data_IF_093626990021
#
_entry.id   IF_093626990021
#
_cell.length_a   1.000
_cell.length_b   1.000
_cell.length_c   1.000
_cell.angle_alpha   90.00
_cell.angle_beta   90.00
_cell.angle_gamma   90.00
#
_symmetry.space_group_name_H-M   'P 1'
#
loop_
_entity.id
_entity.type
_entity.pdbx_description
1 polymer ?
#
# COMPACT_ATOMS: atom_id res chain seq x y z
N UNK A 1 22.41 24.17 -10.61
CA UNK A 1 21.12 24.55 -11.54
C UNK A 1 20.58 23.61 -12.63
N UNK A 2 19.69 22.98 -11.95
CA UNK A 2 19.49 21.97 -12.91
C UNK A 2 17.61 22.30 -12.84
N UNK A 3 17.09 23.43 -13.98
CA UNK A 3 16.02 23.78 -14.10
C UNK A 3 15.93 23.30 -15.05
N UNK A 4 15.04 21.94 -15.01
CA UNK A 4 14.42 20.99 -15.89
C UNK A 4 13.19 20.83 -15.42
N UNK A 5 11.59 21.10 -16.16
CA UNK A 5 10.88 20.60 -16.67
C UNK A 5 10.16 22.41 -17.34
N UNK A 6 9.73 22.80 -17.99
CA UNK A 6 9.44 23.67 -18.33
C UNK A 6 7.59 23.58 -19.39
N UNK A 7 6.97 24.46 -19.22
CA UNK A 7 5.36 24.39 -19.35
C UNK A 7 5.08 24.20 -20.83
N UNK A 8 5.79 23.94 -21.55
CA UNK A 8 5.64 23.36 -22.62
C UNK A 8 5.72 21.89 -23.18
N UNK A 9 6.19 21.35 -22.15
CA UNK A 9 6.18 19.67 -22.47
C UNK A 9 4.58 18.76 -21.68
N UNK A 10 3.75 19.85 -21.66
CA UNK A 10 2.12 19.42 -20.94
C UNK A 10 1.53 19.66 -21.99
N UNK A 11 1.48 20.57 -23.14
CA UNK A 11 0.84 20.73 -24.45
C UNK A 11 1.45 19.84 -25.46
N UNK A 12 2.24 18.97 -25.58
CA UNK A 12 2.66 18.02 -26.46
C UNK A 12 1.94 16.83 -26.15
N UNK A 13 2.24 16.63 -24.40
CA UNK A 13 1.91 15.12 -24.13
C UNK A 13 0.27 15.41 -24.20
N UNK A 14 -0.33 15.83 -24.16
CA UNK A 14 -1.62 15.92 -24.59
C UNK A 14 -2.20 15.74 -25.93
N UNK A 15 -1.18 15.99 -26.76
CA UNK A 15 -1.69 15.92 -28.45
C UNK A 15 -1.02 14.36 -28.70
N UNK A 16 -0.02 13.79 -27.95
CA UNK A 16 -0.21 12.51 -28.49
C UNK A 16 -0.83 11.60 -27.94
N UNK A 17 -1.66 11.80 -26.95
CA UNK A 17 -2.58 10.52 -26.26
C UNK A 17 -4.08 10.83 -26.55
N UNK A 18 -4.31 11.84 -27.75
CA UNK A 18 -5.73 11.74 -27.62
C UNK A 18 -6.35 11.06 -28.91
N UNK A 19 -5.40 9.90 -29.15
CA UNK A 19 -5.51 8.69 -30.49
C UNK A 19 -5.36 7.99 -29.64
N UNK A 20 -7.17 7.33 -29.40
CA UNK A 20 -7.31 5.72 -29.26
C UNK A 20 -7.28 5.09 -27.91
N UNK A 21 -7.21 5.97 -26.71
CA UNK A 21 -7.72 5.18 -25.92
C UNK A 21 -9.31 4.37 -25.52
N UNK A 22 -9.49 4.26 -26.56
CA UNK A 22 -11.30 4.11 -27.04
C UNK A 22 -11.66 2.63 -26.42
N UNK A 23 -10.71 1.42 -25.82
CA UNK A 23 -10.68 0.22 -25.96
C UNK A 23 -10.34 -0.58 -24.78
N UNK A 24 -9.64 -0.36 -24.11
CA UNK A 24 -9.24 -1.17 -22.72
C UNK A 24 -9.77 -1.19 -21.47
N UNK A 25 -11.25 -0.39 -21.24
CA UNK A 25 -11.54 -0.54 -20.33
C UNK A 25 -12.98 -1.75 -20.25
N UNK A 26 -12.49 -3.14 -20.40
CA UNK A 26 -13.68 -4.22 -20.16
C UNK A 26 -13.54 -4.31 -18.81
N UNK A 27 -14.44 -3.58 -17.97
CA UNK A 27 -15.00 -4.16 -16.62
C UNK A 27 -15.87 -5.76 -17.28
N UNK A 28 -15.02 -6.50 -17.05
CA UNK A 28 -15.81 -8.13 -16.84
C UNK A 28 -16.62 -7.69 -15.17
N UNK A 29 -17.93 -7.60 -15.29
CA UNK A 29 -18.51 -8.04 -14.29
C UNK A 29 -18.03 -9.68 -13.64
N UNK A 30 -17.61 -9.46 -12.42
CA UNK A 30 -17.50 -10.56 -11.22
C UNK A 30 -15.90 -11.22 -10.86
N UNK A 31 -15.02 -10.78 -11.55
CA UNK A 31 -13.66 -10.41 -10.37
C UNK A 31 -13.89 -9.91 -9.05
N UNK A 32 -12.75 -10.63 -8.17
CA UNK A 32 -12.46 -10.17 -6.96
C UNK A 32 -11.27 -9.54 -7.24
N UNK A 33 -11.81 -7.79 -7.41
CA UNK A 33 -11.10 -6.89 -7.81
C UNK A 33 -10.15 -6.77 -6.61
N UNK A 34 -8.72 -6.30 -7.25
CA UNK A 34 -7.46 -6.05 -6.43
C UNK A 34 -7.78 -4.68 -5.19
N UNK A 35 -7.07 -4.47 -4.23
CA UNK A 35 -7.41 -3.50 -2.76
C UNK A 35 -7.60 -2.19 -3.18
N UNK A 36 -7.05 -1.40 -4.33
CA UNK A 36 -7.49 -0.29 -4.89
C UNK A 36 -8.61 -0.23 -6.10
N UNK A 37 -9.35 -1.35 -6.10
CA UNK A 37 -10.70 -1.24 -7.12
C UNK A 37 -11.45 -0.74 -6.01
N UNK A 38 -11.76 0.51 -5.39
CA UNK A 38 -12.70 1.01 -4.80
C UNK A 38 -13.68 1.61 -5.51
N UNK A 39 -14.25 1.48 -6.79
CA UNK A 39 -14.98 2.23 -7.59
C UNK A 39 -16.67 1.40 -7.20
N UNK A 40 -17.44 2.86 -7.07
CA UNK A 40 -17.47 3.79 -7.89
C UNK A 40 -16.47 5.46 -6.81
N UNK A 41 -15.94 5.06 -5.71
CA UNK A 41 -15.55 5.91 -5.24
C UNK A 41 -14.25 6.49 -5.84
N UNK A 42 -13.66 7.93 -5.70
CA UNK A 42 -12.82 8.15 -6.09
C UNK A 42 -11.12 8.61 -5.15
N UNK A 43 -10.37 7.64 -5.35
CA UNK A 43 -9.04 8.21 -4.37
C UNK A 43 -8.55 9.48 -5.23
N UNK A 44 -8.30 10.25 -4.15
CA UNK A 44 -7.05 12.11 -4.26
C UNK A 44 -6.34 12.07 -3.41
N UNK A 45 -5.02 11.53 -4.22
CA UNK A 45 -3.62 12.02 -3.98
C UNK A 45 -3.07 13.17 -3.87
N UNK A 46 -3.47 13.99 -4.57
CA UNK A 46 -2.79 15.43 -4.19
C UNK A 46 -2.73 15.84 -2.60
N UNK A 47 -1.19 16.30 -2.57
CA UNK A 47 -0.51 16.83 -2.09
C UNK A 47 -0.80 18.07 -1.57
N UNK A 48 -2.03 18.05 -0.55
CA UNK A 48 -2.06 19.42 -0.40
C UNK A 48 -2.54 19.77 1.31
N UNK A 49 -2.19 21.33 1.66
CA UNK A 49 -2.48 21.44 3.19
C UNK A 49 -4.30 21.68 3.39
N UNK A 50 -4.91 20.97 3.60
CA UNK A 50 -7.00 20.74 4.04
C UNK A 50 -6.69 21.35 5.60
N UNK A 51 -7.85 21.68 5.89
CA UNK A 51 -8.50 21.70 7.46
C UNK A 51 -8.95 20.58 7.83
N UNK A 52 -8.87 20.25 8.61
CA UNK A 52 -9.89 18.82 8.75
C UNK A 52 -11.15 19.51 9.68
N UNK A 53 -11.77 18.07 9.24
CA UNK A 53 -13.43 18.00 9.77
C UNK A 53 -13.52 17.82 10.03
N UNK A 54 -14.74 17.56 11.32
CA UNK A 54 -15.63 16.27 12.14
C UNK A 54 -15.82 14.91 11.83
N UNK A 55 -15.81 15.12 10.20
CA UNK A 55 -16.37 13.24 9.52
C UNK A 55 -15.01 12.88 9.28
N UNK A 56 -14.04 13.52 8.97
CA UNK A 56 -12.57 12.95 8.25
C UNK A 56 -12.49 12.16 9.16
N UNK A 57 -11.13 11.24 8.74
CA UNK A 57 -10.76 10.02 9.61
C UNK A 57 -9.05 10.42 10.02
N UNK A 58 -8.97 9.78 11.26
CA UNK A 58 -7.96 10.14 12.03
C UNK A 58 -7.12 8.68 11.90
N UNK A 59 -5.76 8.09 11.44
CA UNK A 59 -4.84 7.01 11.91
C UNK A 59 -4.13 7.27 12.55
N UNK A 60 -3.93 6.60 13.92
CA UNK A 60 -2.63 5.83 14.80
C UNK A 60 -2.17 4.69 14.46
N UNK A 61 -0.79 4.68 14.34
CA UNK A 61 0.23 3.94 14.03
C UNK A 61 1.20 3.65 14.68
N UNK A 62 1.57 2.00 15.38
CA UNK A 62 2.59 1.96 16.12
C UNK A 62 3.08 0.50 15.94
N UNK A 63 4.33 0.74 14.99
CA UNK A 63 4.52 -0.36 14.26
C UNK A 63 4.35 -0.80 13.21
N UNK A 64 3.70 -1.76 13.22
CA UNK A 64 2.78 -2.76 12.04
C UNK A 64 1.40 -2.73 12.78
N UNK A 65 1.07 -2.08 13.57
CA UNK A 65 -0.42 -1.86 14.27
C UNK A 65 -0.90 -0.39 13.78
N UNK A 66 -2.36 -0.60 13.50
CA UNK A 66 -3.44 0.53 13.81
C UNK A 66 -3.93 0.60 15.04
N UNK A 67 -4.41 1.73 15.37
CA UNK A 67 -5.35 1.76 16.57
C UNK A 67 -6.70 1.91 15.84
N UNK A 68 -7.45 0.97 16.48
CA UNK A 68 -8.87 0.78 16.11
C UNK A 68 -9.85 0.66 17.27
N UNK A 69 -11.62 1.36 16.56
CA UNK A 69 -12.21 0.79 17.65
C UNK A 69 -12.80 -0.55 17.36
N UNK A 70 -12.99 -1.22 18.30
CA UNK A 70 -13.75 -3.00 17.98
C UNK A 70 -15.03 -2.93 19.14
N UNK A 71 -16.12 -2.94 18.22
CA UNK A 71 -17.20 -3.69 18.67
C UNK A 71 -17.60 -4.87 18.01
N UNK A 72 -19.24 -4.78 17.30
CA UNK A 72 -19.36 -6.06 16.40
C UNK A 72 -18.31 -5.85 15.44
N UNK A 73 -17.74 -4.69 15.05
CA UNK A 73 -17.04 -4.33 13.75
C UNK A 73 -15.83 -3.47 13.61
N UNK A 74 -15.09 -3.77 13.32
CA UNK A 74 -13.83 -2.67 13.35
C UNK A 74 -14.01 -1.26 12.47
N UNK A 75 -14.13 -0.20 13.20
CA UNK A 75 -14.26 1.26 12.66
C UNK A 75 -13.01 2.14 12.89
N UNK A 76 -12.72 2.94 11.82
CA UNK A 76 -12.10 4.17 12.47
C UNK A 76 -12.00 5.24 13.07
N UNK A 77 -11.10 5.76 13.87
CA UNK A 77 -11.90 7.44 14.58
C UNK A 77 -11.67 8.72 13.45
N UNK A 78 -12.95 9.16 13.78
CA UNK A 78 -13.03 10.63 13.20
C UNK A 78 -12.72 11.99 13.85
N UNK A 79 -12.63 12.92 13.64
CA UNK A 79 -11.43 14.03 13.81
C UNK A 79 -12.44 14.58 15.10
N UNK A 80 -14.15 14.68 14.90
CA UNK A 80 -14.65 14.74 16.25
C UNK A 80 -14.68 14.06 17.65
N UNK A 81 -13.96 13.14 17.44
CA UNK A 81 -13.97 11.85 18.62
C UNK A 81 -12.40 12.77 19.36
N UNK A 82 -11.90 13.46 19.14
CA UNK A 82 -10.20 14.19 19.64
C UNK A 82 -11.22 15.56 19.89
N UNK A 83 -10.11 15.52 20.88
CA UNK A 83 -10.66 17.13 21.72
C UNK A 83 -10.54 18.40 20.63
N UNK A 84 -10.94 19.60 20.95
CA UNK A 84 -10.66 20.34 20.05
C UNK A 84 -9.51 21.46 20.19
N UNK A 85 -8.82 21.10 21.56
CA UNK A 85 -7.37 21.49 22.64
C UNK A 85 -6.34 20.49 21.55
N UNK A 86 -6.60 19.28 21.10
CA UNK A 86 -5.35 18.47 20.48
C UNK A 86 -5.35 19.28 19.30
N UNK A 87 -6.75 19.50 18.40
CA UNK A 87 -6.75 19.69 17.15
C UNK A 87 -5.92 20.94 17.03
N UNK A 88 -6.45 22.13 17.86
CA UNK A 88 -5.96 23.64 17.38
C UNK A 88 -4.10 23.21 18.24
N UNK A 89 -3.73 22.62 19.04
CA UNK A 89 -2.53 22.42 19.01
C UNK A 89 -1.75 21.73 17.87
N UNK A 90 -2.22 21.05 17.34
CA UNK A 90 -2.06 20.13 16.19
C UNK A 90 -1.78 20.94 15.21
N UNK A 91 -2.68 22.33 14.99
CA UNK A 91 -2.25 23.32 13.82
C UNK A 91 -1.36 24.30 14.45
N UNK A 92 -1.39 25.02 15.54
CA UNK A 92 -0.10 25.63 16.37
C UNK A 92 1.07 24.61 16.56
N UNK A 93 1.02 24.13 17.03
CA UNK A 93 2.51 23.57 17.14
C UNK A 93 2.61 22.93 16.11
N UNK A 94 3.50 23.30 15.17
CA UNK A 94 4.72 22.39 14.51
C UNK A 94 5.57 22.93 15.61
N UNK A 95 6.23 21.76 16.07
CA UNK A 95 7.58 21.50 16.70
C UNK A 95 8.41 22.35 16.36
N UNK A 96 9.37 22.91 17.06
CA UNK A 96 9.93 24.33 16.53
C UNK A 96 10.45 24.06 14.99
N UNK A 97 9.99 22.87 14.30
CA UNK A 97 10.27 22.51 13.16
C UNK A 97 9.36 22.51 11.88
N UNK A 98 8.47 22.74 12.44
CA UNK A 98 7.18 22.72 11.39
C UNK A 98 6.59 21.31 11.01
N UNK A 99 6.65 20.44 11.72
CA UNK A 99 6.09 19.15 11.83
C UNK A 99 4.56 19.09 12.42
N UNK A 100 3.61 19.29 11.51
CA UNK A 100 1.99 19.22 12.03
C UNK A 100 2.06 17.86 12.98
N UNK A 101 1.83 17.65 13.57
CA UNK A 101 1.22 17.03 14.49
C UNK A 101 0.05 15.86 13.60
N UNK A 102 -0.96 16.52 13.06
CA UNK A 102 -1.98 15.95 12.44
C UNK A 102 -1.39 16.59 10.81
N UNK A 103 -1.09 15.35 10.14
CA UNK A 103 -0.66 14.81 8.93
C UNK A 103 -1.50 14.53 7.89
N UNK A 104 -1.99 15.89 7.04
CA UNK A 104 -2.78 15.52 5.96
C UNK A 104 -2.43 14.30 4.76
N UNK A 105 -3.22 13.33 4.20
CA UNK A 105 -2.24 12.05 3.63
C UNK A 105 -3.01 12.25 2.61
N UNK A 106 -4.16 12.11 2.38
CA UNK A 106 -5.18 11.84 0.74
C UNK A 106 -6.54 11.86 1.37
N UNK A 107 -7.75 11.86 0.21
CA UNK A 107 -8.91 11.99 0.38
C UNK A 107 -9.69 10.80 -0.28
N UNK A 108 -10.65 10.10 0.20
CA UNK A 108 -11.41 9.24 -0.83
C UNK A 108 -12.92 9.69 -0.89
N UNK A 109 -13.35 10.25 -2.16
CA UNK A 109 -14.58 11.12 -2.36
C UNK A 109 -14.48 12.13 -1.31
N UNK A 110 -15.39 13.06 -0.31
CA UNK A 110 -15.54 14.01 0.01
C UNK A 110 -14.98 13.21 1.44
N UNK A 111 -14.26 12.53 1.94
CA UNK A 111 -13.54 12.27 3.61
C UNK A 111 -12.05 12.18 3.00
N UNK A 112 -11.47 13.20 4.02
CA UNK A 112 -10.21 13.07 4.09
C UNK A 112 -9.63 12.66 5.07
N UNK A 113 -8.37 11.76 5.37
CA UNK A 113 -7.40 11.35 5.93
C UNK A 113 -6.60 11.57 6.38
N UNK A 114 -6.38 11.34 7.64
CA UNK A 114 -5.09 11.69 8.43
C UNK A 114 -4.25 10.78 9.34
N UNK A 115 -2.86 11.32 9.45
CA UNK A 115 -2.05 10.51 10.10
C UNK A 115 -2.03 11.47 11.46
N UNK A 116 -2.33 10.71 12.54
CA UNK A 116 -1.60 11.61 13.79
C UNK A 116 -0.25 11.61 14.18
N UNK A 117 0.88 11.92 14.14
CA UNK A 117 2.20 11.68 14.31
C UNK A 117 2.70 11.66 15.69
N UNK A 118 2.18 10.11 16.18
CA UNK A 118 3.25 9.72 17.56
C UNK A 118 3.92 8.75 17.26
N UNK A 119 4.78 8.60 17.85
CA UNK A 119 6.43 7.93 16.70
C UNK A 119 6.52 6.84 18.18
N UNK A 120 5.77 6.33 19.11
CA UNK A 120 6.43 5.82 20.39
C UNK A 120 4.95 5.08 20.26
N UNK A 121 4.76 3.74 20.91
CA UNK A 121 3.64 3.31 21.13
C UNK A 121 3.25 4.20 22.58
N UNK A 122 3.96 4.01 23.58
CA UNK A 122 3.93 5.00 24.90
C UNK A 122 3.40 6.44 24.30
N UNK A 123 3.26 7.17 23.49
CA UNK A 123 2.83 8.36 22.92
C UNK A 123 1.82 8.22 22.72
N UNK A 124 1.59 7.12 21.66
CA UNK A 124 0.05 6.59 21.02
C UNK A 124 -0.94 6.23 22.34
N UNK A 125 -0.28 5.40 23.76
CA UNK A 125 -1.50 5.31 24.60
C UNK A 125 -1.43 6.33 25.09
N UNK A 126 -0.62 7.35 25.52
CA UNK A 126 -0.83 8.69 26.50
C UNK A 126 -1.81 9.37 26.12
N UNK A 127 -1.66 9.99 24.40
CA UNK A 127 -2.68 10.39 23.60
C UNK A 127 -4.14 9.77 23.44
N UNK A 128 -4.38 8.19 23.68
CA UNK A 128 -5.71 8.21 23.64
C UNK A 128 -6.35 8.40 25.03
N UNK A 129 -5.22 7.94 26.20
CA UNK A 129 -6.05 8.17 27.39
C UNK A 129 -5.77 9.77 27.66
N UNK A 130 -5.29 10.70 27.43
CA UNK A 130 -5.94 12.02 27.78
C UNK A 130 -7.19 12.51 26.90
N UNK A 131 -7.03 11.85 25.61
CA UNK A 131 -8.28 11.80 25.16
C UNK A 131 -9.58 11.02 26.07
N UNK A 132 -9.60 10.14 26.32
CA UNK A 132 -10.41 9.05 27.27
C UNK A 132 -10.80 10.36 28.33
N UNK A 133 -9.98 10.77 28.97
CA UNK A 133 -10.43 11.35 30.18
C UNK A 133 -10.74 13.01 30.28
N UNK A 134 -10.39 13.46 29.08
CA UNK A 134 -11.18 14.84 28.79
C UNK A 134 -12.78 14.46 28.15
N UNK A 135 -12.84 13.29 27.57
CA UNK A 135 -14.17 13.23 27.13
C UNK A 135 -15.01 11.87 28.50
N UNK A 136 -14.85 11.89 29.46
CA UNK A 136 -14.85 11.30 30.81
C UNK A 136 -15.41 12.80 31.35
N UNK A 137 -14.42 13.38 31.42
CA UNK A 137 -15.20 15.15 32.39
C UNK A 137 -16.27 15.80 31.74
N UNK A 138 -16.03 15.59 30.30
CA UNK A 138 -17.04 16.52 29.63
C UNK A 138 -18.42 15.61 30.06
N UNK A 139 -18.34 14.87 29.63
CA UNK A 139 -19.83 13.56 30.23
C UNK A 139 -20.14 13.27 31.82
N UNK A 140 -19.73 13.92 32.21
CA UNK A 140 -20.19 13.89 33.69
C UNK A 140 -21.78 14.42 34.12
N UNK A 141 -22.06 15.23 32.89
CA UNK A 141 -22.99 16.21 32.56
C UNK A 141 -24.48 15.45 31.71
N UNK A 142 -24.03 14.52 30.96
CA UNK A 142 -24.93 14.13 30.07
C UNK A 142 -24.48 13.14 29.41
N UNK A 143 -25.48 11.93 29.61
CA UNK A 143 -25.06 10.14 27.82
C UNK A 143 -23.66 10.06 28.12
N UNK A 144 -23.75 8.16 28.54
CA UNK A 144 -22.63 7.19 28.23
C UNK A 144 -22.92 7.14 27.04
N UNK A 145 -21.79 8.07 26.11
CA UNK A 145 -21.08 7.44 24.73
C UNK A 145 -19.97 6.53 25.46
N UNK A 146 -20.27 5.21 25.50
CA UNK A 146 -19.09 3.99 24.93
C UNK A 146 -18.59 4.28 23.89
N UNK A 147 -17.25 5.09 24.21
CA UNK A 147 -16.09 4.40 23.92
C UNK A 147 -15.61 3.04 23.53
N UNK A 148 -15.98 2.83 22.47
CA UNK A 148 -16.01 1.69 22.28
C UNK A 148 -14.69 0.94 22.24
N UNK A 149 -14.68 -0.21 22.54
CA UNK A 149 -13.37 -1.48 23.04
C UNK A 149 -12.42 -0.97 21.64
N UNK A 150 -11.13 -0.28 22.52
CA UNK A 150 -10.19 -0.19 21.49
C UNK A 150 -9.24 -0.83 21.22
N UNK A 151 -8.63 -1.44 19.99
CA UNK A 151 -7.60 -2.40 20.09
C UNK A 151 -7.02 -2.05 19.35
N UNK A 152 -5.13 -2.44 19.18
CA UNK A 152 -4.29 -2.42 18.42
C UNK A 152 -4.15 -3.79 17.64
N UNK A 153 -4.55 -3.75 16.24
CA UNK A 153 -4.29 -4.74 14.90
C UNK A 153 -3.24 -4.22 14.26
N UNK A 154 -3.23 -5.81 14.03
CA UNK A 154 -2.09 -5.55 12.90
C UNK A 154 -2.19 -5.07 11.50
N UNK A 155 -2.00 -4.17 10.81
CA UNK A 155 -1.90 -3.82 9.45
C UNK A 155 -3.08 -4.97 8.56
N UNK A 156 -1.97 -5.89 8.71
CA UNK A 156 -2.43 -7.25 7.69
C UNK A 156 -4.00 -7.51 7.80
N UNK A 157 -4.29 -7.66 9.14
CA UNK A 157 -5.20 -8.05 9.88
C UNK A 157 -6.74 -7.76 8.76
N UNK A 158 -6.18 -6.40 8.33
CA UNK A 158 -7.08 -5.44 7.91
C UNK A 158 -7.91 -6.33 6.17
N UNK A 159 -7.01 -7.10 5.89
CA UNK A 159 -7.43 -8.00 4.69
C UNK A 159 -8.90 -8.37 4.58
N UNK A 160 -9.17 -9.26 6.29
CA UNK A 160 -9.94 -10.10 5.76
C UNK A 160 -11.27 -9.06 7.20
N UNK A 161 -11.02 -8.59 7.30
CA UNK A 161 -11.82 -7.86 8.85
C UNK A 161 -12.09 -6.11 8.32
N UNK A 162 -12.31 -5.73 7.37
CA UNK A 162 -12.54 -4.15 6.95
C UNK A 162 -13.28 -4.35 5.50
N UNK A 163 -13.90 -3.09 5.03
CA UNK A 163 -14.39 -3.42 3.65
C UNK A 163 -12.92 -3.17 3.06
N UNK A 164 -13.15 -3.27 1.53
CA UNK A 164 -11.81 -2.71 0.48
C UNK A 164 -11.60 -1.72 0.46
N UNK A 165 -12.38 -0.98 0.53
CA UNK A 165 -12.31 1.00 0.40
C UNK A 165 -11.03 1.36 1.93
N UNK A 166 -12.00 0.60 2.60
CA UNK A 166 -11.36 0.95 4.47
C UNK A 166 -9.87 0.12 4.51
N UNK A 167 -9.66 -1.20 4.03
CA UNK A 167 -8.28 -1.89 3.75
C UNK A 167 -7.48 -0.87 3.16
N UNK A 168 -7.76 -0.46 1.94
CA UNK A 168 -6.96 0.40 0.74
C UNK A 168 -6.40 1.86 1.87
N UNK A 169 -7.64 2.60 1.96
CA UNK A 169 -7.14 3.89 2.89
C UNK A 169 -6.24 3.15 4.04
N UNK A 170 -6.37 2.15 5.05
CA UNK A 170 -5.50 1.85 5.66
C UNK A 170 -4.56 1.58 5.18
N UNK A 171 -4.06 0.60 4.19
CA UNK A 171 -2.75 0.42 3.88
C UNK A 171 -1.95 1.45 3.20
N UNK A 172 -2.57 2.70 2.18
CA UNK A 172 -2.01 3.59 1.68
C UNK A 172 -1.43 4.72 2.94
N UNK A 173 -2.39 4.80 4.14
CA UNK A 173 -1.97 5.68 5.12
C UNK A 173 -0.88 4.82 5.85
N UNK A 174 -0.67 3.51 5.95
CA UNK A 174 0.40 2.67 6.72
C UNK A 174 1.67 3.12 5.90
N UNK A 175 1.40 3.27 4.29
CA UNK A 175 3.08 3.66 3.70
C UNK A 175 3.32 4.68 3.66
N UNK A 176 2.41 5.56 3.89
CA UNK A 176 3.08 7.56 4.20
C UNK A 176 3.76 7.13 5.61
N UNK A 177 2.73 6.59 6.73
CA UNK A 177 3.45 6.89 7.73
C UNK A 177 4.92 5.94 8.25
N UNK A 178 5.03 4.79 7.52
CA UNK A 178 6.36 3.80 7.73
C UNK A 178 7.25 5.04 6.58
N UNK A 179 7.11 5.86 6.01
CA UNK A 179 7.98 6.88 5.10
C UNK A 179 8.32 7.75 6.18
N UNK A 180 7.07 8.54 7.03
CA UNK A 180 7.43 9.79 7.76
C UNK A 180 7.97 9.40 8.87
N UNK A 181 7.56 8.08 9.51
CA UNK A 181 8.50 7.31 10.47
C UNK A 181 10.17 7.43 10.50
N UNK A 182 10.33 6.73 9.13
CA UNK A 182 12.05 6.32 9.12
C UNK A 182 12.83 7.47 8.22
N UNK A 183 11.93 8.72 7.99
CA UNK A 183 12.56 10.10 7.47
C UNK A 183 12.57 11.01 8.21
N UNK A 184 12.26 10.59 9.46
CA UNK A 184 12.55 11.93 10.64
C UNK A 184 14.03 12.31 10.76
N UNK A 185 14.86 12.11 10.38
CA UNK A 185 16.31 12.62 10.54
C UNK A 185 16.84 12.57 9.15
N UNK A 186 17.63 13.59 8.74
CA UNK A 186 18.26 13.59 7.30
C UNK A 186 19.57 12.48 7.28
N UNK A 187 19.25 11.06 6.27
CA UNK A 187 20.70 10.32 6.66
C UNK A 187 21.72 11.04 6.14
N UNK A 188 22.18 12.18 5.54
CA UNK A 188 23.27 13.11 4.84
C UNK A 188 24.08 13.30 6.62
N UNK A 189 23.36 14.40 6.84
CA UNK A 189 23.57 15.27 7.88
C UNK A 189 23.07 14.93 9.19
N UNK A 190 22.22 14.19 9.94
CA UNK A 190 21.63 13.83 11.48
C UNK A 190 20.60 14.61 11.41
N UNK A 191 20.96 16.20 11.30
CA UNK A 191 19.66 16.45 11.20
C UNK A 191 18.00 16.53 11.01
N UNK A 192 17.51 16.87 11.95
CA UNK A 192 15.86 16.53 11.50
C UNK A 192 15.56 17.44 10.12
N UNK A 193 14.02 16.52 9.51
CA UNK A 193 13.98 16.51 8.15
C UNK A 193 12.35 17.62 8.44
N UNK A 194 12.26 18.53 7.87
CA UNK A 194 10.91 18.95 7.34
C UNK A 194 9.78 18.32 6.63
N UNK A 195 8.86 18.67 6.62
CA UNK A 195 7.90 18.27 5.39
C UNK A 195 7.81 19.65 4.22
N UNK A 196 8.33 19.70 3.10
CA UNK A 196 7.51 20.51 2.20
C UNK A 196 6.22 20.82 2.01
N UNK A 197 6.31 22.16 1.83
CA UNK A 197 5.17 23.15 1.39
C UNK A 197 3.98 22.21 0.13
N UNK A 198 4.71 22.19 -0.63
CA UNK A 198 4.13 22.20 -2.48
C UNK A 198 4.59 21.26 -2.75
N UNK A 199 5.01 19.80 -2.38
CA UNK A 199 5.58 18.45 -2.71
C UNK A 199 5.54 17.37 -1.30
N UNK A 200 4.88 16.51 -1.87
CA UNK A 200 5.38 15.25 -0.68
C UNK A 200 6.56 14.75 -0.42
N UNK A 201 7.92 15.77 0.15
CA UNK A 201 8.71 15.27 0.42
C UNK A 201 8.97 15.84 1.91
N UNK A 202 10.46 15.33 2.74
CA UNK A 202 11.17 15.52 3.41
C UNK A 202 12.25 16.04 2.96
N UNK A 203 12.49 17.75 3.57
CA UNK A 203 13.54 18.39 3.08
C UNK A 203 14.13 18.93 4.08
N UNK A 204 15.81 19.26 4.46
CA UNK A 204 16.74 19.32 5.15
C UNK A 204 17.00 20.93 5.04
N UNK A 205 16.44 21.53 6.23
CA UNK A 205 17.19 22.56 6.18
C UNK A 205 18.57 23.20 6.23
N UNK A 206 19.00 21.96 6.92
CA UNK A 206 20.91 22.45 7.14
C UNK A 206 21.57 22.30 5.63
N UNK A 207 21.49 20.76 5.15
CA UNK A 207 22.44 20.66 3.64
C UNK A 207 21.38 20.57 2.34
N UNK A 208 19.95 20.91 2.74
CA UNK A 208 18.95 20.74 1.12
C UNK A 208 18.73 19.26 0.80
N UNK A 209 19.35 18.35 1.28
CA UNK A 209 19.05 16.82 1.25
C UNK A 209 17.26 16.81 0.93
N UNK A 210 16.81 16.61 0.18
CA UNK A 210 15.57 15.88 -0.26
C UNK A 210 14.99 14.40 -0.45
N UNK A 211 13.88 14.11 0.77
CA UNK A 211 13.20 12.24 0.70
C UNK A 211 11.79 12.77 0.50
N UNK A 212 11.79 11.63 -0.76
CA UNK A 212 10.33 11.58 -1.50
C UNK A 212 9.85 10.36 -1.18
N UNK A 213 8.81 9.89 -0.41
CA UNK A 213 7.85 9.01 -0.69
C UNK A 213 8.80 8.18 -1.29
N UNK A 214 9.25 6.56 -0.61
CA UNK A 214 9.66 5.19 -1.11
C UNK A 214 8.74 4.47 -1.45
N UNK A 215 8.85 3.89 -2.64
CA UNK A 215 8.27 2.98 -3.24
C UNK A 215 8.82 2.14 -4.02
N UNK A 216 9.02 0.75 -3.57
CA UNK A 216 10.04 -0.30 -4.02
C UNK A 216 8.95 -0.99 -4.83
N UNK A 217 9.76 -1.27 -6.22
CA UNK A 217 9.14 -1.95 -7.09
C UNK A 217 9.52 -3.39 -6.97
N UNK A 218 8.45 -4.17 -7.46
CA UNK A 218 8.55 -5.79 -6.80
C UNK A 218 7.84 -6.65 -8.04
N UNK A 219 8.10 -7.36 -8.64
CA UNK A 219 7.52 -8.63 -9.82
C UNK A 219 6.88 -9.23 -9.19
N UNK A 220 5.43 -9.54 -9.56
CA UNK A 220 4.56 -11.19 -9.55
C UNK A 220 4.47 -11.83 -10.97
N UNK A 221 5.14 -13.23 -10.88
CA UNK A 221 5.42 -13.92 -12.17
C UNK A 221 4.53 -15.32 -12.10
N UNK A 222 3.84 -15.06 -12.96
CA UNK A 222 2.22 -16.33 -13.42
C UNK A 222 3.32 -17.07 -14.41
N UNK A 223 4.23 -18.17 -13.84
CA UNK A 223 5.16 -19.07 -14.66
C UNK A 223 3.97 -20.11 -15.24
N UNK A 224 4.13 -20.31 -17.00
CA UNK A 224 2.99 -20.86 -17.26
C UNK A 224 4.30 -22.03 -18.33
N UNK A 225 3.69 -23.26 -18.32
CA UNK A 225 4.01 -24.32 -18.94
C UNK A 225 2.84 -25.20 -19.17
N UNK A 226 2.61 -25.76 -20.22
CA UNK A 226 1.68 -26.62 -20.95
C UNK A 226 0.16 -26.83 -19.94
N UNK A 227 0.01 -25.40 -20.20
CA UNK A 227 -1.84 -25.35 -19.61
C UNK A 227 -1.39 -25.59 -18.10
N UNK A 228 -0.71 -25.28 -17.00
CA UNK A 228 -0.46 -25.05 -15.90
C UNK A 228 0.41 -23.49 -15.53
N UNK A 229 0.26 -23.33 -14.22
CA UNK A 229 0.72 -22.36 -13.85
C UNK A 229 1.76 -23.17 -12.40
N UNK A 230 2.90 -22.44 -12.47
CA UNK A 230 3.66 -22.67 -11.64
C UNK A 230 3.19 -21.84 -10.00
N UNK A 231 3.13 -22.52 -9.08
CA UNK A 231 2.57 -21.84 -7.84
C UNK A 231 3.94 -22.63 -6.30
N UNK A 232 3.91 -21.41 -5.80
CA UNK A 232 4.91 -21.81 -4.34
C UNK A 232 4.30 -21.69 -3.03
N UNK A 233 4.98 -22.36 -1.75
CA UNK A 233 4.96 -21.91 -0.81
C UNK A 233 6.20 -21.09 -0.28
N UNK A 234 6.12 -20.45 1.00
CA UNK A 234 6.90 -19.72 1.70
C UNK A 234 8.04 -20.69 2.40
N UNK A 235 9.23 -21.05 3.09
CA UNK A 235 9.55 -21.75 3.88
C UNK A 235 9.31 -21.42 4.94
N UNK A 236 9.84 -19.53 5.40
CA UNK A 236 9.72 -19.42 6.73
C UNK A 236 8.37 -17.95 7.45
N UNK A 237 7.70 -18.04 6.20
CA UNK A 237 6.36 -17.31 6.65
C UNK A 237 5.52 -17.24 7.27
N UNK A 238 4.56 -16.65 8.11
CA UNK A 238 3.31 -16.84 8.56
C UNK A 238 2.29 -17.38 7.48
N UNK A 239 2.27 -16.71 6.17
CA UNK A 239 2.05 -17.04 4.96
C UNK A 239 1.59 -18.57 4.51
N UNK A 240 0.90 -19.52 4.57
CA UNK A 240 0.98 -20.51 4.09
C UNK A 240 0.11 -21.23 2.43
N UNK A 241 -0.37 -19.84 2.31
CA UNK A 241 -1.41 -20.53 1.08
C UNK A 241 -0.22 -20.26 0.25
N UNK A 242 -0.78 -20.51 -1.25
CA UNK A 242 0.13 -20.59 -2.35
C UNK A 242 0.03 -18.78 -2.76
N UNK A 243 1.22 -18.96 -3.48
CA UNK A 243 1.69 -17.79 -3.86
C UNK A 243 2.39 -17.86 -5.06
N UNK A 244 2.70 -16.95 -6.30
CA UNK A 244 3.59 -17.25 -7.19
C UNK A 244 4.62 -16.42 -6.95
N UNK A 245 5.70 -16.48 -7.92
CA UNK A 245 7.33 -15.96 -7.63
C UNK A 245 7.10 -14.47 -7.89
N UNK A 246 8.15 -14.46 -6.74
CA UNK A 246 7.87 -12.54 -6.14
C UNK A 246 9.54 -11.79 -5.50
N UNK A 247 9.75 -10.99 -6.46
CA UNK A 247 10.95 -10.38 -5.83
C UNK A 247 11.27 -8.88 -6.29
N UNK A 248 11.76 -7.92 -5.56
CA UNK A 248 12.37 -6.85 -5.95
C UNK A 248 12.86 -6.89 -7.15
N UNK A 249 13.26 -5.59 -7.64
CA UNK A 249 13.59 -5.16 -8.30
C UNK A 249 15.01 -4.68 -8.08
N UNK A 250 16.39 -5.08 -8.38
CA UNK A 250 17.56 -4.63 -8.35
C UNK A 250 17.95 -3.26 -9.05
N UNK A 251 18.74 -2.19 -8.19
CA UNK A 251 19.02 -1.11 -8.81
C UNK A 251 19.96 -1.64 -10.35
N UNK A 252 19.38 -1.25 -11.97
CA UNK A 252 19.87 -1.06 -12.73
C UNK A 252 18.98 -1.76 -14.08
N UNK A 253 18.09 -2.58 -13.10
CA UNK A 253 17.25 -4.01 -13.71
C UNK A 253 16.09 -3.29 -14.55
N UNK A 254 15.90 -3.83 -15.82
CA UNK A 254 14.34 -3.80 -16.18
C UNK A 254 13.43 -4.51 -15.27
N UNK A 255 11.93 -4.64 -15.65
CA UNK A 255 11.39 -5.89 -14.46
C UNK A 255 11.24 -6.82 -15.37
N UNK A 256 11.71 -6.88 -16.60
CA UNK A 256 11.55 -8.35 -17.25
C UNK A 256 13.01 -9.03 -17.22
N UNK A 257 14.03 -8.10 -17.00
CA UNK A 257 15.27 -8.78 -16.42
C UNK A 257 15.03 -9.37 -14.77
N UNK A 258 14.42 -8.51 -13.76
CA UNK A 258 14.19 -9.08 -12.36
C UNK A 258 13.37 -10.22 -12.65
N UNK A 259 12.13 -10.20 -13.55
CA UNK A 259 11.26 -11.42 -14.06
C UNK A 259 12.27 -12.48 -14.18
N UNK A 260 13.27 -12.61 -14.86
CA UNK A 260 14.75 -13.70 -15.19
C UNK A 260 15.16 -14.17 -14.17
N UNK A 261 15.27 -13.47 -13.74
CA UNK A 261 16.38 -13.12 -12.54
C UNK A 261 15.60 -13.98 -11.48
N UNK A 262 14.10 -13.36 -10.80
CA UNK A 262 14.25 -14.36 -9.48
C UNK A 262 12.98 -15.76 -9.99
N UNK A 263 12.75 -15.78 -11.01
CA UNK A 263 12.27 -17.27 -11.88
C UNK A 263 13.34 -18.42 -11.70
N UNK A 264 14.80 -17.54 -12.15
CA UNK A 264 15.77 -18.27 -12.30
C UNK A 264 16.20 -18.77 -10.50
N UNK A 265 16.30 -17.85 -10.12
CA UNK A 265 17.15 -18.12 -8.56
C UNK A 265 16.31 -18.72 -7.84
N UNK A 266 15.19 -18.62 -7.42
CA UNK A 266 13.35 -19.22 -6.64
C UNK A 266 13.77 -20.81 -7.16
N UNK A 267 13.23 -21.13 -8.57
CA UNK A 267 13.18 -22.38 -9.06
C UNK A 267 14.08 -22.94 -10.54
N UNK A 268 15.24 -21.97 -10.80
CA UNK A 268 16.17 -22.77 -11.65
C UNK A 268 15.11 -22.75 -12.68
N UNK A 269 14.61 -22.07 -13.15
CA UNK A 269 13.75 -22.25 -14.82
C UNK A 269 14.16 -20.66 -15.56
N UNK A 270 14.77 -21.17 -16.85
CA UNK A 270 14.39 -19.70 -18.05
C UNK A 270 12.99 -19.31 -18.88
N UNK A 271 13.23 -18.45 -18.61
CA UNK A 271 11.84 -18.09 -19.10
C UNK A 271 11.76 -16.90 -20.13
N UNK A 272 10.67 -16.90 -21.34
CA UNK A 272 10.22 -16.19 -22.78
C UNK A 272 9.12 -15.34 -22.54
N UNK A 273 8.92 -14.64 -23.47
CA UNK A 273 7.33 -14.42 -23.57
C UNK A 273 6.68 -13.87 -22.55
N UNK A 274 7.55 -12.75 -22.27
CA UNK A 274 7.10 -12.12 -20.69
C UNK A 274 6.45 -11.07 -20.99
N UNK A 275 5.25 -10.85 -20.55
CA UNK A 275 3.84 -10.11 -20.65
C UNK A 275 3.63 -9.93 -19.59
N UNK A 276 3.57 -8.25 -19.43
CA UNK A 276 2.73 -7.09 -18.47
C UNK A 276 1.10 -7.52 -18.30
N UNK A 277 1.35 -7.56 -17.26
CA UNK A 277 -0.47 -7.93 -17.10
C UNK A 277 -0.90 -6.44 -16.53
N UNK A 278 -0.83 -6.23 -14.98
CA UNK A 278 -1.23 -5.07 -14.16
C UNK A 278 -0.44 -4.91 -13.27
N UNK A 279 -0.92 -3.92 -12.63
CA UNK A 279 0.14 -3.24 -11.14
C UNK A 279 -1.09 -3.51 -10.22
N UNK A 280 -0.20 -3.18 -9.03
CA UNK A 280 -0.93 -2.90 -7.51
C UNK A 280 -0.08 -2.36 -6.66
N UNK A 281 -0.14 -1.03 -5.89
CA UNK A 281 0.21 -0.55 -4.84
C UNK A 281 0.20 -1.51 -3.64
N UNK A 282 0.88 -1.98 -3.38
CA UNK A 282 0.73 -2.61 -1.78
C UNK A 282 1.71 -1.80 -0.76
N UNK A 283 0.49 -0.72 0.24
CA UNK A 283 0.91 -0.25 1.18
C UNK A 283 1.33 -0.94 2.40
N UNK A 284 1.01 -2.60 2.10
CA UNK A 284 1.91 -3.50 3.82
C UNK A 284 3.27 -3.39 3.31
N UNK A 285 3.47 -3.74 2.54
CA UNK A 285 5.67 -3.49 2.23
C UNK A 285 5.59 -2.36 1.71
N UNK A 286 5.37 -1.42 1.07
CA UNK A 286 5.82 0.16 0.57
C UNK A 286 6.52 -0.03 -1.01
N UNK A 287 5.44 -0.79 -1.64
CA UNK A 287 5.84 -1.75 -2.56
C UNK A 287 4.96 -1.05 -3.81
N UNK A 288 5.29 -1.13 -5.17
CA UNK A 288 3.83 -0.97 -6.30
C UNK A 288 4.98 -2.79 -6.86
N UNK A 289 3.30 -3.75 -7.15
CA UNK A 289 3.63 -4.88 -7.66
C UNK A 289 3.03 -4.37 -9.35
N UNK A 290 4.11 -5.25 -9.66
CA UNK A 290 3.90 -5.36 -11.09
C UNK A 290 3.66 -6.93 -11.69
N UNK A 291 2.76 -7.31 -12.10
CA UNK A 291 2.20 -8.41 -12.37
C UNK A 291 2.59 -8.73 -13.87
N UNK A 292 3.31 -10.18 -14.02
CA UNK A 292 3.93 -10.98 -15.46
C UNK A 292 3.41 -11.92 -15.69
N UNK A 293 3.16 -12.57 -16.67
CA UNK A 293 3.10 -14.17 -17.31
C UNK A 293 4.31 -14.02 -17.99
N UNK A 294 4.80 -15.56 -17.74
CA UNK A 294 6.05 -15.63 -18.91
C UNK A 294 5.84 -17.23 -19.07
N UNK A 295 6.29 -17.36 -20.18
CA UNK A 295 6.62 -19.06 -20.85
C UNK A 295 7.65 -19.58 -20.20
N UNK A 296 8.03 -20.84 -19.81
CA UNK A 296 9.22 -21.60 -19.78
C UNK A 296 9.76 -21.94 -20.91
N UNK A 297 10.95 -21.50 -20.96
CA UNK A 297 12.31 -22.03 -22.20
C UNK A 297 12.63 -23.12 -21.81
N UNK A 298 12.89 -24.21 -22.96
CA UNK A 298 14.00 -25.56 -22.31
C UNK A 298 12.40 -26.30 -21.28
N UNK A 299 13.38 -26.22 -20.25
CA UNK A 299 13.27 -27.59 -19.54
C UNK A 299 12.15 -26.94 -18.33
N UNK A 300 11.16 -27.73 -17.91
CA UNK A 300 9.80 -27.24 -16.87
C UNK A 300 10.78 -27.90 -15.57
N UNK A 301 12.12 -28.73 -15.82
CA UNK A 301 12.58 -29.15 -14.40
C UNK A 301 12.70 -28.24 -13.10
N UNK A 302 11.87 -27.88 -12.16
CA UNK A 302 12.38 -27.39 -10.99
C UNK A 302 13.30 -27.77 -10.16
N UNK A 303 14.72 -26.80 -9.74
CA UNK A 303 15.25 -26.84 -8.89
C UNK A 303 15.15 -25.69 -8.23
N UNK A 304 14.46 -26.16 -6.61
CA UNK A 304 13.94 -25.11 -5.77
C UNK A 304 15.07 -24.64 -4.53
N UNK A 305 15.05 -23.13 -4.58
CA UNK A 305 15.78 -22.49 -3.25
C UNK A 305 15.12 -22.85 -2.42
N UNK A 306 15.65 -23.92 -1.16
CA UNK A 306 14.92 -24.59 0.01
C UNK A 306 15.11 -23.11 1.13
N UNK A 307 15.59 -21.83 1.10
CA UNK A 307 15.74 -21.08 1.65
C UNK A 307 14.68 -19.84 1.80
N UNK A 308 14.05 -19.82 0.56
CA UNK A 308 12.96 -19.15 0.52
C UNK A 308 11.80 -19.89 0.37
N UNK A 309 11.64 -21.12 -0.37
CA UNK A 309 10.55 -21.56 -0.63
C UNK A 309 10.52 -23.18 -0.10
N UNK A 310 9.63 -23.58 0.34
CA UNK A 310 8.95 -24.83 0.92
C UNK A 310 8.79 -25.45 -0.05
N UNK A 311 7.99 -25.03 -0.95
CA UNK A 311 7.10 -25.98 -2.27
C UNK A 311 7.35 -24.93 -3.23
N UNK A 312 7.32 -25.62 -4.62
CA UNK A 312 7.19 -25.07 -5.78
C UNK A 312 6.16 -26.18 -6.44
N UNK A 313 5.43 -26.45 -7.42
CA UNK A 313 4.73 -27.46 -8.02
C UNK A 313 4.00 -26.63 -9.05
N UNK A 314 3.97 -27.44 -10.55
CA UNK A 314 2.87 -27.20 -11.61
C UNK A 314 1.47 -27.79 -11.13
N UNK A 315 0.94 -26.76 -10.93
CA UNK A 315 -1.11 -26.56 -10.82
C UNK A 315 -1.13 -26.60 -12.31
N UNK A 316 -2.23 -27.45 -12.45
CA UNK A 316 -3.42 -27.98 -13.37
C UNK A 316 -4.46 -26.31 -13.71
N UNK A 317 -4.29 -25.69 -14.70
CA UNK A 317 -5.28 -25.03 -15.08
C UNK A 317 -6.76 -25.04 -13.83
N UNK A 318 -7.22 -26.30 -14.29
CA UNK A 318 -8.21 -26.91 -13.15
C UNK A 318 -8.59 -26.73 -11.99
N UNK A 319 -7.26 -26.81 -11.33
CA UNK A 319 -7.13 -26.95 -9.88
C UNK A 319 -6.72 -25.31 -9.12
N UNK A 320 -6.69 -24.59 -10.26
CA UNK A 320 -6.08 -23.28 -9.52
C UNK A 320 -7.18 -22.29 -8.99
N UNK A 321 -8.50 -23.35 -9.19
CA UNK A 321 -10.06 -22.32 -8.58
C UNK A 321 -9.85 -22.41 -6.79
N UNK A 322 -10.54 -21.32 -6.53
CA UNK A 322 -10.60 -21.29 -5.12
C UNK A 322 -9.88 -20.65 -4.28
N UNK A 323 -8.97 -19.94 -4.32
CA UNK A 323 -7.88 -19.80 -3.63
C UNK A 323 -9.01 -17.87 -2.73
N UNK A 324 -8.59 -17.99 -1.87
CA UNK A 324 -9.44 -17.28 -0.83
C UNK A 324 -9.09 -15.98 -0.54
N UNK A 325 -8.20 -15.12 -1.62
CA UNK A 325 -7.59 -13.80 -0.76
C UNK A 325 -8.19 -13.26 -2.01
N UNK A 326 -8.98 -12.03 -1.67
CA UNK A 326 -9.76 -11.15 -2.76
C UNK A 326 -9.53 -9.51 -3.16
N UNK A 327 -8.71 -9.64 -2.46
CA UNK A 327 -7.56 -8.24 -3.07
C UNK A 327 -5.81 -8.06 -3.07
N UNK A 328 -5.65 -9.51 -3.32
CA UNK A 328 -4.42 -9.30 -4.15
C UNK A 328 -4.00 -9.45 -5.52
N UNK A 329 -3.30 -8.26 -6.04
CA UNK A 329 -2.52 -9.16 -7.66
C UNK A 329 -2.35 -10.30 -7.83
N UNK A 330 -1.80 -11.28 -6.88
CA UNK A 330 -1.56 -12.58 -7.22
C UNK A 330 -2.80 -13.59 -7.26
N UNK A 331 -3.64 -13.12 -6.46
CA UNK A 331 -4.73 -13.88 -6.22
C UNK A 331 -5.65 -13.37 -7.88
N UNK A 332 -5.56 -12.34 -7.81
CA UNK A 332 -6.02 -11.53 -9.59
C UNK A 332 -5.60 -12.18 -10.70
N UNK A 333 -4.22 -12.34 -10.97
CA UNK A 333 -3.51 -13.49 -11.63
C UNK A 333 -3.68 -14.90 -11.69
N UNK A 334 -3.63 -15.42 -10.90
CA UNK A 334 -4.46 -16.94 -10.43
C UNK A 334 -5.41 -17.57 -11.16
N UNK A 335 -6.71 -16.10 -10.48
CA UNK A 335 -8.13 -16.35 -11.52
C UNK A 335 -7.98 -15.72 -13.07
N UNK A 336 -6.94 -15.19 -13.70
CA UNK A 336 -7.07 -14.65 -15.06
C UNK A 336 -6.77 -16.56 -15.80
N UNK A 337 -5.52 -16.33 -14.71
CA UNK A 337 -4.88 -17.72 -15.55
C UNK A 337 -6.04 -18.85 -15.45
N UNK A 338 -6.52 -19.24 -14.32
CA UNK A 338 -7.82 -19.92 -14.29
C UNK A 338 -9.01 -19.82 -15.51
N UNK A 339 -9.42 -18.59 -15.96
CA UNK A 339 -10.35 -18.54 -17.03
C UNK A 339 -9.38 -18.56 -18.42
N UNK A 340 -8.76 -17.88 -18.89
CA UNK A 340 -8.05 -17.96 -19.65
C UNK A 340 -6.98 -18.68 -20.25
N UNK A 341 -6.48 -19.81 -19.26
CA UNK A 341 -5.24 -20.25 -19.81
C UNK A 341 -3.78 -19.47 -20.11
N UNK A 342 -3.24 -20.13 -21.37
CA UNK A 342 -2.22 -19.05 -21.91
C UNK A 342 -2.54 -18.25 -23.00
N UNK A 343 -3.58 -17.95 -22.91
CA UNK A 343 -3.70 -16.74 -23.46
C UNK A 343 -3.29 -15.47 -22.40
N UNK A 344 -3.55 -15.89 -21.47
CA UNK A 344 -2.42 -15.18 -20.59
C UNK A 344 -1.40 -14.43 -21.36
N UNK A 345 -0.64 -14.76 -21.98
CA UNK A 345 0.64 -14.75 -22.63
C UNK A 345 0.54 -14.04 -24.09
N UNK A 346 -0.83 -13.28 -24.35
CA UNK A 346 -1.26 -12.90 -25.44
C UNK A 346 -1.63 -10.97 -25.03
#
# INVERSE_FOLDING_TARGET
GVRIFSRTWKKDFESLFSRDLGSFYYIKKGGAGMIQDIAPMKFHNEYQQRECRDKDIVFLFSGNKLLVKKDSKISFFYIKEFSKELIKETEQEADGFGNKRLQYLFSIDDVQYYLLNVWTKEEAEKEVEKQLDEQVNRQSKKQNHNIGNMEWVTIRSLRETVSKKDCFAAATAYHLYVWYRDNRYCGRCGKELQPDTKERMMRCACCGNMVYPKIAPAVIVGVIYDNKILMTKYSDREYKKYALIAGFTEIGETAEETVRREVMEEVGLKVKDIVYYKSQPWGFDSNLLMGFYARVEGTDAITLDKNELSLAEWVPREQVAGMNDKISLTREMMENFYQNGEKCLQ
#
